data_IF_886780439431
#
_entry.id   IF_886780439431
#
_cell.length_a   1.000
_cell.length_b   1.000
_cell.length_c   1.000
_cell.angle_alpha   90.00
_cell.angle_beta   90.00
_cell.angle_gamma   90.00
#
_symmetry.space_group_name_H-M   'P 1'
#
loop_
_entity.id
_entity.type
_entity.pdbx_description
1 polymer ?
#
# COMPACT_ATOMS: atom_id res chain seq x y z
N UNK A 1 -6.04 -12.42 -15.67
CA UNK A 1 -5.82 -10.90 -16.40
C UNK A 1 -5.62 -10.14 -15.34
N UNK A 2 -4.51 -9.40 -15.39
CA UNK A 2 -3.44 -8.18 -14.58
C UNK A 2 -3.94 -8.40 -13.23
N UNK A 3 -3.07 -8.98 -12.53
CA UNK A 3 -3.25 -9.26 -11.00
C UNK A 3 -2.35 -8.54 -9.49
N UNK A 4 -0.99 -8.25 -9.76
CA UNK A 4 -0.30 -7.88 -8.79
C UNK A 4 -0.64 -6.77 -8.31
N UNK A 5 -0.65 -5.49 -9.57
CA UNK A 5 -0.25 -4.65 -10.02
C UNK A 5 -1.70 -3.78 -8.83
N UNK A 6 -2.64 -3.95 -9.04
CA UNK A 6 -3.94 -3.83 -8.50
C UNK A 6 -3.88 -3.83 -6.55
N UNK A 7 -2.95 -5.43 -6.56
CA UNK A 7 -3.16 -4.90 -5.37
C UNK A 7 -1.76 -4.03 -4.48
N UNK A 8 -1.07 -3.87 -5.46
CA UNK A 8 -0.10 -2.60 -4.49
C UNK A 8 -0.85 -1.54 -4.14
N UNK A 9 -1.52 -1.24 -5.33
CA UNK A 9 -2.29 0.23 -5.79
C UNK A 9 -3.75 0.23 -4.17
N UNK A 10 -4.35 -1.08 -4.38
CA UNK A 10 -5.12 -1.18 -3.04
C UNK A 10 -4.39 -0.80 -1.98
N UNK A 11 -3.49 -1.77 -1.20
CA UNK A 11 -2.70 -1.61 -0.16
C UNK A 11 -2.27 -0.15 0.33
N UNK A 12 -2.12 0.91 -1.23
CA UNK A 12 -1.55 2.10 -0.83
C UNK A 12 -2.64 2.90 -0.69
N UNK A 13 -4.07 2.68 -1.24
CA UNK A 13 -5.26 3.11 -1.12
C UNK A 13 -5.44 2.37 0.44
N UNK A 14 -5.64 1.73 1.16
CA UNK A 14 -5.79 1.45 2.33
C UNK A 14 -4.96 2.20 3.26
N UNK A 15 -3.45 1.50 2.98
CA UNK A 15 -2.57 2.75 4.07
C UNK A 15 -2.99 4.02 3.97
N UNK A 16 -3.24 5.11 2.91
CA UNK A 16 -3.74 6.36 2.94
C UNK A 16 -5.06 6.14 3.96
N UNK A 17 -6.04 5.54 3.73
CA UNK A 17 -7.32 5.46 4.33
C UNK A 17 -6.62 5.23 6.08
N UNK A 18 -6.15 4.13 6.47
CA UNK A 18 -5.50 3.85 7.72
C UNK A 18 -5.32 5.46 8.41
N UNK A 19 -4.30 5.78 7.62
CA UNK A 19 -3.58 7.19 8.76
C UNK A 19 -4.95 8.30 8.60
N UNK A 20 -5.60 8.23 7.60
CA UNK A 20 -7.38 9.42 7.74
C UNK A 20 -8.29 8.89 8.76
N UNK A 21 -8.18 7.64 8.39
CA UNK A 21 -9.24 7.00 9.88
C UNK A 21 -8.69 7.18 11.62
N UNK A 22 -7.58 7.28 11.44
CA UNK A 22 -6.61 7.29 12.57
C UNK A 22 -5.88 9.27 13.08
N UNK A 23 -6.63 9.71 12.11
CA UNK A 23 -6.66 11.27 12.29
C UNK A 23 -7.94 11.49 13.33
N UNK A 24 -8.83 10.52 12.94
CA UNK A 24 -10.10 11.17 13.58
C UNK A 24 -10.71 12.52 13.11
N UNK A 25 -11.12 12.83 14.58
CA UNK A 25 -11.13 15.06 14.13
C UNK A 25 -10.32 15.93 14.62
N UNK A 26 -8.80 14.91 14.78
CA UNK A 26 -8.01 15.95 15.03
C UNK A 26 -7.06 16.20 13.51
N UNK A 27 -6.93 17.39 13.49
CA UNK A 27 -6.38 18.45 12.16
C UNK A 27 -7.81 18.25 11.12
N UNK A 28 -8.66 17.88 11.46
CA UNK A 28 -9.75 18.12 9.74
C UNK A 28 -9.67 19.25 8.98
N UNK A 29 -9.44 20.34 9.91
CA UNK A 29 -9.52 21.65 9.29
C UNK A 29 -8.07 21.76 8.83
N UNK A 30 -7.08 21.08 8.85
CA UNK A 30 -5.78 21.67 8.20
C UNK A 30 -6.11 21.11 6.79
N UNK A 31 -5.14 21.98 5.96
CA UNK A 31 -4.79 21.69 4.56
C UNK A 31 -3.76 20.24 4.73
N UNK A 32 -4.47 19.36 3.75
CA UNK A 32 -3.66 18.06 3.85
C UNK A 32 -2.60 17.89 3.42
N UNK A 33 -1.41 18.56 3.05
CA UNK A 33 -0.31 19.31 3.05
C UNK A 33 0.78 19.56 4.06
N UNK A 34 -0.21 19.62 5.01
CA UNK A 34 -0.20 20.48 6.29
C UNK A 34 -0.17 19.19 7.74
N UNK A 35 -1.38 18.88 7.22
CA UNK A 35 -1.98 17.72 8.26
C UNK A 35 -0.36 16.45 8.45
N UNK A 36 -0.23 16.11 10.31
CA UNK A 36 0.60 15.61 10.17
C UNK A 36 0.56 13.99 10.19
N UNK A 37 -0.88 13.77 10.04
CA UNK A 37 -1.03 11.87 10.04
C UNK A 37 -0.68 11.34 8.03
N UNK A 38 -1.41 13.01 7.73
CA UNK A 38 -0.65 12.75 5.83
C UNK A 38 0.26 12.66 5.44
N UNK A 39 1.21 13.59 6.34
CA UNK A 39 2.92 14.01 6.17
C UNK A 39 4.17 12.74 6.71
N UNK A 40 3.27 11.95 8.16
CA UNK A 40 3.77 10.73 8.44
C UNK A 40 3.50 9.76 7.94
N UNK A 41 2.32 9.62 7.37
CA UNK A 41 1.36 8.27 6.55
C UNK A 41 2.15 8.47 5.20
N UNK A 42 2.49 9.73 4.65
CA UNK A 42 3.02 9.65 3.15
C UNK A 42 4.75 9.17 3.58
N UNK A 43 5.58 9.78 4.84
CA UNK A 43 6.59 9.19 5.12
C UNK A 43 6.98 7.61 5.22
N UNK A 44 6.04 7.14 5.61
CA UNK A 44 5.74 5.58 5.89
C UNK A 44 5.30 5.00 4.73
N UNK A 45 4.88 5.42 4.07
CA UNK A 45 4.12 4.65 2.70
C UNK A 45 5.00 4.80 1.88
N UNK A 46 6.52 5.81 1.34
CA UNK A 46 7.82 6.11 0.81
C UNK A 46 8.69 5.25 1.01
N UNK A 47 9.29 5.24 2.66
CA UNK A 47 9.91 4.17 3.17
C UNK A 47 9.49 2.69 3.11
N UNK A 48 8.31 2.74 3.57
CA UNK A 48 8.20 1.00 3.75
C UNK A 48 7.33 0.27 2.89
N UNK A 49 6.10 1.10 1.43
CA UNK A 49 5.73 0.39 0.64
C UNK A 49 6.34 0.38 -0.28
N UNK A 50 6.46 1.58 -0.65
CA UNK A 50 7.52 1.56 -1.55
C UNK A 50 8.50 1.43 -1.69
N UNK A 51 9.28 1.18 -0.75
CA UNK A 51 10.97 1.00 -0.45
C UNK A 51 10.56 -0.92 -0.75
N UNK A 52 10.11 -1.27 0.05
CA UNK A 52 9.77 -2.59 -0.26
C UNK A 52 9.29 -2.90 -1.77
N UNK A 53 8.28 -2.31 -2.19
CA UNK A 53 7.90 -2.60 -3.71
C UNK A 53 9.07 -2.59 -4.78
N UNK A 54 9.63 -1.44 -4.51
CA UNK A 54 10.72 -1.17 -5.32
C UNK A 54 12.06 -2.17 -5.16
N UNK A 55 12.19 -2.74 -4.14
CA UNK A 55 12.87 -4.05 -4.03
C UNK A 55 12.57 -5.11 -4.47
N UNK A 56 11.30 -5.39 -4.80
CA UNK A 56 10.87 -6.34 -4.99
C UNK A 56 10.90 -6.37 -6.69
N UNK A 57 10.88 -5.17 -7.49
CA UNK A 57 11.41 -5.19 -8.87
C UNK A 57 12.71 -5.30 -9.29
N UNK A 58 13.53 -4.54 -8.02
CA UNK A 58 14.80 -4.89 -8.25
C UNK A 58 15.27 -6.35 -8.48
N UNK A 59 14.66 -7.65 -7.67
CA UNK A 59 14.96 -8.75 -7.53
C UNK A 59 14.64 -9.45 -7.94
N UNK A 60 13.37 -9.49 -8.69
CA UNK A 60 12.22 -10.35 -9.53
C UNK A 60 10.97 -8.98 -9.97
N UNK A 61 11.84 -8.79 -11.39
CA UNK A 61 10.68 -7.93 -11.91
C UNK A 61 9.38 -8.22 -12.75
N UNK A 62 10.06 -9.80 -13.20
CA UNK A 62 8.42 -10.66 -13.81
C UNK A 62 7.39 -10.92 -12.94
N UNK A 63 8.40 -11.29 -11.67
CA UNK A 63 7.15 -11.72 -10.70
C UNK A 63 6.01 -10.19 -10.65
N UNK A 64 6.41 -9.10 -10.45
CA UNK A 64 5.86 -7.67 -10.49
C UNK A 64 5.03 -7.26 -11.94
N UNK A 65 5.53 -7.82 -12.90
CA UNK A 65 4.48 -7.86 -14.21
C UNK A 65 4.20 -8.61 -14.43
N UNK A 66 3.75 -9.72 -13.72
CA UNK A 66 3.91 -11.20 -13.95
C UNK A 66 2.48 -11.30 -14.61
N UNK A 67 1.20 -10.33 -14.27
CA UNK A 67 0.06 -10.90 -14.82
C UNK A 67 -0.23 -9.68 -16.89
N UNK A 68 0.83 -8.86 -16.99
CA UNK A 68 1.09 -7.94 -17.70
C UNK A 68 1.90 -8.64 -18.97
N UNK A 69 3.26 -8.61 -19.06
CA UNK A 69 4.41 -9.12 -19.37
C UNK A 69 4.84 -9.02 -19.19
N UNK A 70 6.19 -9.58 -19.88
CA UNK A 70 7.65 -10.09 -19.42
C UNK A 70 8.30 -7.96 -19.36
N UNK A 71 9.11 -8.65 -18.37
CA UNK A 71 9.59 -6.77 -17.63
C UNK A 71 10.19 -6.41 -19.01
N UNK A 72 11.13 -7.36 -19.71
CA UNK A 72 11.98 -6.86 -20.76
C UNK A 72 11.35 -5.99 -21.78
N UNK A 73 10.15 -6.31 -22.21
CA UNK A 73 9.20 -4.80 -22.47
C UNK A 73 8.74 -3.97 -21.92
N UNK A 74 8.69 -3.93 -20.73
CA UNK A 74 8.34 -3.39 -20.16
C UNK A 74 8.69 -1.49 -20.65
N UNK A 75 8.24 -0.43 -20.78
CA UNK A 75 9.33 0.66 -20.88
C UNK A 75 9.36 1.30 -19.49
N UNK A 76 10.84 1.95 -19.36
CA UNK A 76 11.14 2.35 -17.45
C UNK A 76 9.97 3.77 -17.45
N UNK A 77 9.35 4.20 -18.59
CA UNK A 77 8.43 5.13 -17.82
C UNK A 77 7.46 4.57 -17.69
N UNK A 78 6.60 3.76 -18.04
CA UNK A 78 5.65 2.57 -17.26
C UNK A 78 5.92 2.25 -16.17
N UNK A 79 7.43 1.88 -15.72
CA UNK A 79 7.58 1.51 -14.25
C UNK A 79 7.03 2.39 -13.52
N UNK A 80 8.67 3.76 -13.85
CA UNK A 80 7.92 5.12 -13.25
C UNK A 80 6.42 5.42 -12.79
N UNK A 81 6.00 5.47 -13.96
CA UNK A 81 4.43 6.08 -14.09
C UNK A 81 3.23 5.01 -12.99
N UNK A 82 3.82 3.36 -12.93
CA UNK A 82 3.03 2.56 -11.66
C UNK A 82 3.49 3.10 -10.40
N UNK A 83 4.66 3.10 -10.00
CA UNK A 83 5.33 3.56 -8.73
C UNK A 83 4.71 5.07 -8.75
N UNK A 84 4.70 6.11 -8.81
CA UNK A 84 3.95 6.84 -8.98
C UNK A 84 2.43 6.93 -9.14
N UNK A 85 1.59 5.69 -9.55
CA UNK A 85 0.95 5.40 -8.89
C UNK A 85 0.46 5.08 -7.63
N UNK A 86 1.34 4.73 -7.02
CA UNK A 86 1.22 4.33 -5.68
C UNK A 86 1.05 5.31 -4.38
N UNK A 87 1.39 6.74 -4.79
CA UNK A 87 2.00 7.33 -4.20
C UNK A 87 0.46 8.12 -4.60
N UNK A 88 -0.25 8.08 -5.38
CA UNK A 88 -1.39 8.78 -6.19
C UNK A 88 -2.16 8.21 -5.30
N UNK A 89 -2.53 6.69 -5.16
CA UNK A 89 -3.63 5.94 -4.68
C UNK A 89 -3.52 6.10 -3.34
N UNK A 90 -2.31 6.19 -2.18
CA UNK A 90 -2.14 6.60 -0.98
C UNK A 90 -2.68 7.69 -0.80
N UNK A 91 -2.27 8.99 -1.71
CA UNK A 91 -3.32 10.14 -1.73
C UNK A 91 -4.90 10.49 -1.12
N UNK A 92 -5.27 9.45 -2.45
CA UNK A 92 -6.36 9.20 -2.95
C UNK A 92 -7.44 8.60 -1.81
N UNK A 93 -6.60 7.47 -1.22
CA UNK A 93 -7.32 6.35 -0.11
C UNK A 93 -7.02 7.71 1.21
N UNK A 94 -6.36 9.16 1.21
CA UNK A 94 -6.19 9.69 2.26
C UNK A 94 -7.97 10.96 2.63
N UNK A 95 -7.69 11.32 1.22
CA UNK A 95 -9.20 12.09 0.94
C UNK A 95 -10.15 11.49 1.04
N UNK A 96 -10.16 10.55 0.63
CA UNK A 96 -11.65 9.51 0.19
C UNK A 96 -12.17 9.49 1.76
N UNK A 97 -11.40 9.07 2.44
CA UNK A 97 -12.01 8.88 4.26
C UNK A 97 -12.25 10.25 4.25
N UNK A 98 -11.18 11.50 4.74
CA UNK A 98 -11.74 12.77 4.62
C UNK A 98 -13.13 13.04 3.92
N UNK A 99 -13.41 12.88 2.81
CA UNK A 99 -14.57 12.95 1.90
C UNK A 99 -16.21 12.68 2.14
N UNK A 100 -15.92 10.99 2.60
CA UNK A 100 -16.76 10.21 3.07
C UNK A 100 -17.36 10.63 4.51
N UNK A 101 -16.10 10.88 5.26
CA UNK A 101 -16.64 11.19 6.96
C UNK A 101 -17.68 12.84 6.91
N UNK A 102 -17.69 13.34 6.06
CA UNK A 102 -18.43 14.43 5.85
C UNK A 102 -19.63 13.88 5.43
N UNK A 103 -20.04 12.93 5.26
CA UNK A 103 -21.64 11.92 4.95
C UNK A 103 -21.85 11.24 5.78
N UNK A 104 -20.85 10.32 6.69
CA UNK A 104 -20.87 9.63 7.76
C UNK A 104 -19.61 8.98 8.48
N UNK A 105 -19.50 8.55 9.76
CA UNK A 105 -18.34 8.65 10.17
C UNK A 105 -17.95 6.55 9.94
N UNK A 106 -19.22 6.73 10.19
CA UNK A 106 -19.68 4.90 10.33
C UNK A 106 -19.59 4.14 8.50
N UNK A 107 -19.56 5.26 7.68
CA UNK A 107 -19.51 4.92 5.91
C UNK A 107 -17.79 4.74 6.10
N UNK A 108 -16.98 5.98 6.07
CA UNK A 108 -15.72 5.82 6.30
C UNK A 108 -14.89 4.39 7.04
N UNK A 109 -15.60 3.82 7.91
CA UNK A 109 -14.76 2.60 8.51
C UNK A 109 -15.31 1.32 7.35
N UNK A 110 -16.83 2.14 6.46
CA UNK A 110 -17.21 1.15 5.69
C UNK A 110 -17.09 0.76 4.50
N UNK A 111 -16.19 1.79 4.23
CA UNK A 111 -15.36 2.16 3.02
C UNK A 111 -14.24 1.32 2.42
N UNK A 112 -13.26 1.69 3.98
CA UNK A 112 -12.18 0.72 4.60
C UNK A 112 -12.21 -0.53 4.50
N UNK A 113 -13.24 -1.16 5.47
CA UNK A 113 -13.66 -2.10 5.24
C UNK A 113 -13.58 -3.13 4.06
N UNK A 114 -14.36 -2.40 2.90
CA UNK A 114 -14.60 -2.86 1.84
C UNK A 114 -13.42 -3.02 0.79
N UNK A 115 -12.32 -1.91 1.08
CA UNK A 115 -11.18 -1.65 0.60
C UNK A 115 -10.04 -3.06 1.23
N UNK A 116 -10.31 -3.65 2.30
CA UNK A 116 -9.51 -4.81 3.05
C UNK A 116 -10.64 -5.76 2.35
N UNK A 117 -11.91 -5.98 2.06
CA UNK A 117 -12.33 -7.08 1.52
C UNK A 117 -11.83 -7.57 0.18
N UNK A 118 -11.73 -6.29 -0.40
CA UNK A 118 -11.08 -6.57 -2.01
C UNK A 118 -9.98 -6.71 -1.97
N UNK A 119 -8.98 -6.64 -1.06
CA UNK A 119 -7.45 -7.02 -0.87
C UNK A 119 -7.56 -8.26 -0.77
N UNK A 120 -8.31 -9.24 0.34
CA UNK A 120 -8.47 -10.21 0.49
C UNK A 120 -9.08 -11.36 -0.37
N UNK A 121 -10.25 -10.83 -1.54
CA UNK A 121 -10.63 -11.77 -2.43
C UNK A 121 -9.58 -11.71 -3.34
N UNK A 122 -8.95 -10.76 -3.44
CA UNK A 122 -7.64 -10.44 -4.45
C UNK A 122 -6.34 -10.85 -4.16
N UNK A 123 -5.84 -11.19 -3.32
CA UNK A 123 -5.17 -12.07 -2.25
C UNK A 123 -5.49 -13.79 -2.77
N UNK A 124 -6.86 -14.07 -2.42
CA UNK A 124 -7.44 -15.33 -2.43
C UNK A 124 -7.76 -15.85 -3.68
N UNK A 125 -8.54 -14.70 -5.19
CA UNK A 125 -8.43 -15.34 -5.89
C UNK A 125 -7.01 -15.72 -7.01
N UNK A 126 -5.93 -15.04 -6.35
CA UNK A 126 -4.43 -15.05 -6.89
C UNK A 126 -3.29 -16.00 -6.44
N UNK A 127 -4.01 -16.57 -5.27
CA UNK A 127 -3.34 -17.35 -3.96
C UNK A 127 -1.99 -18.20 -4.58
N UNK A 128 -2.68 -19.17 -5.73
CA UNK A 128 -1.69 -19.64 -6.26
C UNK A 128 -0.68 -19.78 -7.28
N UNK A 129 -0.58 -18.50 -7.73
CA UNK A 129 0.18 -17.61 -8.64
C UNK A 129 0.75 -16.42 -8.01
N UNK A 130 0.64 -16.13 -6.46
CA UNK A 130 1.51 -15.49 -5.51
C UNK A 130 2.84 -16.29 -5.58
N UNK A 131 2.64 -17.48 -5.11
CA UNK A 131 3.88 -18.46 -4.91
C UNK A 131 5.04 -18.63 -6.25
N UNK A 132 4.29 -18.27 -7.48
CA UNK A 132 5.06 -18.43 -8.14
C UNK A 132 6.21 -17.37 -9.08
N UNK A 133 7.45 -17.38 -9.46
CA UNK A 133 8.46 -16.06 -10.23
C UNK A 133 8.54 -16.79 -11.35
N UNK A 134 7.82 -15.26 -12.66
CA UNK A 134 7.98 -15.84 -13.80
C UNK A 134 7.24 -15.26 -14.69
N UNK A 135 7.00 -15.26 -16.16
CA UNK A 135 6.31 -14.49 -17.02
C UNK A 135 4.89 -14.88 -16.86
N UNK A 136 4.11 -13.76 -17.09
CA UNK A 136 2.55 -14.99 -17.40
C UNK A 136 2.63 -16.17 -18.76
N UNK A 137 3.25 -15.93 -19.83
CA UNK A 137 3.74 -16.87 -20.94
C UNK A 137 3.89 -18.30 -20.03
N UNK A 138 5.03 -18.11 -19.21
CA UNK A 138 5.18 -19.69 -18.34
C UNK A 138 4.56 -20.14 -17.68
N UNK A 139 3.55 -19.22 -17.23
CA UNK A 139 2.41 -19.92 -16.08
C UNK A 139 1.47 -20.80 -16.42
N UNK A 140 1.11 -19.51 -17.87
CA UNK A 140 -0.32 -20.79 -18.10
C UNK A 140 0.15 -21.61 -19.31
N UNK A 141 1.58 -21.99 -19.76
CA UNK A 141 1.99 -22.47 -20.97
C UNK A 141 1.60 -22.08 -21.92
N UNK A 142 1.67 -20.91 -22.21
CA UNK A 142 1.69 -20.41 -23.76
C UNK A 142 2.99 -20.74 -24.25
N UNK A 143 3.20 -20.93 -25.54
CA UNK A 143 4.06 -20.90 -26.42
C UNK A 143 4.57 -19.29 -26.39
N UNK A 144 5.52 -19.13 -25.22
CA UNK A 144 5.78 -17.54 -25.01
C UNK A 144 7.16 -17.87 -25.66
N UNK A 145 7.22 -16.50 -27.20
CA UNK A 145 8.33 -16.65 -28.07
C UNK A 145 9.29 -16.85 -27.50
N UNK A 146 9.93 -16.40 -26.21
CA UNK A 146 11.06 -15.96 -25.84
C UNK A 146 10.62 -16.13 -23.90
N UNK A 147 11.57 -16.99 -23.54
CA UNK A 147 11.27 -17.68 -22.35
C UNK A 147 11.64 -19.00 -22.08
N UNK A 148 12.67 -19.11 -21.34
CA UNK A 148 13.28 -20.62 -21.19
C UNK A 148 12.22 -20.81 -19.90
N UNK A 149 11.51 -22.04 -19.96
CA UNK A 149 10.70 -22.99 -19.36
C UNK A 149 11.12 -23.06 -17.43
N UNK A 150 12.12 -23.31 -17.97
CA UNK A 150 12.85 -23.83 -16.48
C UNK A 150 13.07 -22.65 -15.29
N UNK A 151 12.66 -20.97 -15.77
CA UNK A 151 12.57 -20.13 -15.47
C UNK A 151 11.41 -20.05 -14.58
N UNK A 152 10.19 -20.80 -14.55
CA UNK A 152 9.45 -20.84 -13.83
C UNK A 152 9.96 -21.24 -12.59
N UNK A 153 10.01 -20.36 -11.01
CA UNK A 153 10.65 -20.72 -10.00
C UNK A 153 9.50 -20.91 -8.70
N UNK A 154 9.06 -21.31 -7.54
CA UNK A 154 8.49 -21.59 -6.61
C UNK A 154 9.38 -20.39 -5.68
N UNK A 155 8.59 -19.07 -5.52
CA UNK A 155 8.80 -18.02 -4.70
C UNK A 155 9.74 -18.84 -3.68
N UNK A 156 9.51 -19.58 -2.67
CA UNK A 156 10.42 -20.21 -1.51
C UNK A 156 12.06 -20.32 -2.38
N UNK A 157 11.91 -20.50 -3.54
CA UNK A 157 13.03 -20.70 -3.91
C UNK A 157 14.53 -19.61 -4.21
N UNK A 158 13.25 -17.91 -4.05
CA UNK A 158 14.26 -16.82 -4.68
C UNK A 158 14.46 -15.78 -3.49
N UNK A 159 15.21 -15.06 -3.59
CA UNK A 159 15.84 -14.34 -2.11
C UNK A 159 14.07 -13.50 -2.39
N UNK A 160 13.42 -12.72 -3.01
CA UNK A 160 12.27 -12.31 -2.85
C UNK A 160 11.29 -13.19 -1.66
N UNK A 161 10.95 -14.41 -1.66
CA UNK A 161 10.27 -15.32 -0.20
C UNK A 161 10.84 -14.35 0.59
N UNK A 162 12.16 -14.63 0.72
CA UNK A 162 12.88 -14.14 2.33
C UNK A 162 12.75 -12.46 2.39
N UNK A 163 12.93 -11.47 1.88
CA UNK A 163 12.27 -10.17 1.67
C UNK A 163 10.96 -10.19 1.95
N UNK A 164 9.87 -10.76 1.32
CA UNK A 164 8.78 -10.88 1.60
C UNK A 164 8.54 -11.27 3.03
N UNK A 165 9.31 -12.13 3.32
CA UNK A 165 8.64 -13.10 4.78
C UNK A 165 9.21 -12.15 5.91
N UNK A 166 10.30 -11.10 5.95
CA UNK A 166 10.46 -10.51 6.67
C UNK A 166 10.10 -9.09 6.46
N UNK A 167 9.70 -8.20 5.42
CA UNK A 167 9.54 -6.95 5.63
C UNK A 167 8.03 -6.90 5.75
N UNK A 168 7.20 -7.88 5.35
CA UNK A 168 5.56 -7.84 5.46
C UNK A 168 5.13 -7.92 6.73
N UNK A 169 5.84 -8.57 7.97
CA UNK A 169 5.89 -8.29 9.47
C UNK A 169 6.27 -7.28 9.91
N UNK A 170 7.70 -6.26 9.72
CA UNK A 170 7.79 -5.42 9.90
C UNK A 170 7.15 -4.04 9.69
N UNK A 171 7.05 -4.41 8.29
CA UNK A 171 5.59 -3.18 7.90
C UNK A 171 4.40 -2.94 8.35
N UNK A 172 3.91 -4.36 9.41
CA UNK A 172 2.79 -4.45 9.62
C UNK A 172 3.17 -3.14 11.44
N UNK A 173 4.10 -4.51 11.51
CA UNK A 173 4.59 -3.52 13.29
C UNK A 173 4.93 -2.41 13.12
N UNK A 174 5.76 -1.67 12.34
CA UNK A 174 5.72 -0.22 11.87
C UNK A 174 5.09 0.38 11.50
N UNK A 175 3.61 0.23 11.19
CA UNK A 175 2.28 0.78 10.88
C UNK A 175 1.77 1.05 12.13
N UNK A 176 1.41 0.02 12.75
CA UNK A 176 1.00 0.05 14.06
C UNK A 176 1.16 0.59 15.06
N UNK A 177 3.31 0.69 15.06
CA UNK A 177 3.48 1.42 16.27
C UNK A 177 3.29 3.27 16.26
N UNK A 178 3.63 3.42 14.79
CA UNK A 178 2.92 5.05 14.25
C UNK A 178 1.84 5.19 14.50
N UNK A 179 1.12 4.43 14.61
CA UNK A 179 -0.63 5.11 14.23
C UNK A 179 -0.66 5.14 15.91
N UNK A 180 0.22 4.16 16.78
CA UNK A 180 -0.59 4.14 18.15
C UNK A 180 0.36 5.68 18.93
N UNK A 181 1.72 5.59 18.17
CA UNK A 181 2.46 6.67 18.49
C UNK A 181 1.75 8.09 18.16
N UNK A 182 1.19 8.56 17.11
CA UNK A 182 0.65 9.75 16.91
C UNK A 182 -0.40 10.00 17.68
N UNK A 183 -1.60 8.74 17.59
CA UNK A 183 -2.57 8.80 18.70
C UNK A 183 -2.10 9.53 20.26
N UNK A 184 -0.97 9.15 20.83
CA UNK A 184 -0.42 8.96 22.09
C UNK A 184 0.23 10.41 22.27
N UNK A 185 0.68 11.06 20.94
CA UNK A 185 1.18 12.44 21.03
C UNK A 185 0.27 13.54 20.78
N UNK A 186 -0.98 13.52 20.21
CA UNK A 186 -2.31 14.15 20.44
C UNK A 186 -3.22 13.97 21.79
N UNK A 187 -3.30 12.50 22.08
CA UNK A 187 -3.61 12.67 23.47
C UNK A 187 -3.05 13.22 24.27
N UNK A 188 -1.64 13.45 24.60
CA UNK A 188 -1.13 14.52 25.48
C UNK A 188 -1.03 15.80 25.21
N UNK A 189 -1.26 16.50 23.60
CA UNK A 189 -1.32 18.34 23.69
C UNK A 189 -2.52 18.34 24.92
N UNK A 190 -1.85 19.63 26.02
CA UNK A 190 -3.19 20.13 26.44
C UNK A 190 -4.19 20.64 25.24
N UNK A 191 -5.34 20.52 25.34
CA UNK A 191 -6.64 21.54 24.45
C UNK A 191 -6.47 22.59 24.62
N UNK A 192 -5.85 24.12 23.54
CA UNK A 192 -5.30 25.21 23.78
C UNK A 192 -6.24 25.80 24.85
N UNK A 193 -8.01 25.42 24.00
CA UNK A 193 -8.79 25.76 24.80
C UNK A 193 -9.02 25.48 26.52
N UNK A 194 -8.32 25.00 27.09
CA UNK A 194 -8.41 24.81 28.41
C UNK A 194 -7.36 25.77 28.87
N UNK A 195 -6.56 26.41 28.17
CA UNK A 195 -5.88 27.48 28.76
C UNK A 195 -6.31 28.84 28.82
N UNK A 196 -6.97 28.98 27.48
CA UNK A 196 -8.06 30.32 27.61
C UNK A 196 -8.74 30.18 28.84
N UNK A 197 -9.86 29.51 28.90
CA UNK A 197 -10.40 29.45 30.11
C UNK A 197 -10.15 29.93 31.43
N UNK A 198 -8.79 29.37 31.72
CA UNK A 198 -7.65 29.12 32.96
C UNK A 198 -6.83 30.29 33.39
N UNK A 199 -7.08 31.53 32.35
CA UNK A 199 -6.23 32.77 32.39
C UNK A 199 -7.43 33.81 32.85
N UNK A 200 -8.39 34.16 33.02
CA UNK A 200 -9.47 34.97 33.08
C UNK A 200 -9.92 34.86 34.51
#
# INVERSE_FOLDING_TARGET
MVETLPLDMLLSLGLGMAFALAQGDREQNKPVLKSTYFLVGLAFHFVVAFGVALLCYILEPDWMWMYFTAHEYVPTAVVAFVFAGYFLMYALGFLLVKAVRELSGTAAWAVFGCDLALIAVFIGTTWHRLWYVGTFGMYYGHPVPYGDPSRLQAISSTTLFWVLLVAMPFAVIGLLAVLWLLRKHFEAAPSEETAEVTGA
#
